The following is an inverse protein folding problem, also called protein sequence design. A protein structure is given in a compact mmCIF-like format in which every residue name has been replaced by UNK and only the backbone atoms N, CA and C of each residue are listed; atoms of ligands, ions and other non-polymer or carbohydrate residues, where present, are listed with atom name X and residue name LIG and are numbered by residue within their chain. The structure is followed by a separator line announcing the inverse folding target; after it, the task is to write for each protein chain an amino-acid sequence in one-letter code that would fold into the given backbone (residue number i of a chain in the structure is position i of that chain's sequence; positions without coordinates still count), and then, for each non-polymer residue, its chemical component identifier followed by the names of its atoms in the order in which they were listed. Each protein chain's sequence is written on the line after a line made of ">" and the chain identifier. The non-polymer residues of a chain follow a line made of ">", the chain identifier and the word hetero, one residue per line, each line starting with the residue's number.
data_IF_162514079502
#
_entry.id   IF_162514079502
#
_cell.length_a   1.000
_cell.length_b   1.000
_cell.length_c   1.000
_cell.angle_alpha   90.00
_cell.angle_beta   90.00
_cell.angle_gamma   90.00
#
_symmetry.space_group_name_H-M   'P 1'
#
loop_
_entity.id
_entity.type
_entity.pdbx_description
1 polymer ?
#
# COMPACT_ATOMS: atom_id res chain seq x y z
N UNK A 1 13.09 -24.21 -18.80
CA UNK A 1 11.84 -22.92 -18.48
C UNK A 1 12.29 -22.15 -17.49
N UNK A 2 13.19 -21.17 -17.89
CA UNK A 2 13.16 -20.07 -16.62
C UNK A 2 12.25 -19.68 -15.86
N UNK A 3 12.29 -19.89 -14.44
CA UNK A 3 10.88 -19.57 -13.82
C UNK A 3 10.83 -17.98 -13.63
N UNK A 4 10.11 -17.35 -14.60
CA UNK A 4 9.51 -15.90 -14.52
C UNK A 4 9.12 -15.24 -13.39
N UNK A 5 9.76 -14.30 -12.86
CA UNK A 5 9.27 -13.52 -11.29
C UNK A 5 8.01 -13.66 -11.49
N UNK A 6 7.44 -13.31 -9.90
CA UNK A 6 5.97 -12.46 -9.59
C UNK A 6 6.59 -11.43 -8.85
N UNK A 7 6.80 -10.18 -9.40
CA UNK A 7 6.79 -8.69 -8.27
C UNK A 7 5.37 -8.48 -7.81
N UNK A 8 5.89 -8.54 -6.20
CA UNK A 8 4.71 -8.89 -5.29
C UNK A 8 4.48 -7.20 -4.74
N UNK A 9 5.22 -6.33 -5.82
CA UNK A 9 5.12 -4.66 -4.89
C UNK A 9 5.46 -3.89 -6.42
N UNK A 10 4.73 -3.46 -7.38
CA UNK A 10 4.74 -2.54 -7.73
C UNK A 10 3.73 -1.01 -7.70
N UNK A 11 3.71 -0.11 -8.39
CA UNK A 11 2.91 1.37 -8.25
C UNK A 11 2.53 1.65 -9.41
N UNK A 12 1.31 2.28 -8.74
CA UNK A 12 0.72 3.02 -9.89
C UNK A 12 -0.07 4.28 -9.29
N UNK A 13 1.70 5.14 -8.98
CA UNK A 13 1.11 6.32 -8.42
C UNK A 13 0.49 7.86 -8.82
N UNK A 14 0.00 8.63 -8.36
CA UNK A 14 -0.46 9.68 -8.81
C UNK A 14 0.38 10.85 -9.65
N UNK A 15 1.27 10.58 -9.97
CA UNK A 15 2.41 11.33 -10.75
C UNK A 15 2.23 10.78 -12.57
N UNK A 16 1.41 9.25 -12.46
CA UNK A 16 1.94 8.62 -13.54
C UNK A 16 0.23 8.45 -14.12
N UNK A 17 -0.93 9.34 -13.16
CA UNK A 17 -2.06 9.17 -13.62
C UNK A 17 -2.44 9.71 -14.23
N UNK A 18 -3.69 9.34 -15.43
CA UNK A 18 -4.38 10.08 -16.40
C UNK A 18 -4.76 11.53 -15.99
N UNK A 19 -4.20 12.60 -16.19
CA UNK A 19 -4.78 13.93 -15.71
C UNK A 19 -6.26 14.26 -15.79
N UNK A 20 -7.00 13.49 -16.46
CA UNK A 20 -8.41 13.74 -16.23
C UNK A 20 -9.38 12.89 -15.73
N UNK A 21 -8.76 11.62 -15.39
CA UNK A 21 -8.69 10.53 -14.43
C UNK A 21 -10.26 11.04 -13.58
N UNK A 22 -10.26 11.86 -12.78
CA UNK A 22 -11.14 12.52 -11.77
C UNK A 22 -12.10 12.99 -12.45
N UNK A 23 -11.73 14.45 -13.40
CA UNK A 23 -12.18 15.48 -13.71
C UNK A 23 -13.58 15.18 -14.93
N UNK A 24 -13.45 13.88 -15.33
CA UNK A 24 -14.24 12.61 -16.48
C UNK A 24 -14.90 11.97 -15.39
N UNK A 25 -14.83 11.37 -14.63
CA UNK A 25 -15.27 9.86 -13.94
C UNK A 25 -16.53 10.33 -12.71
N UNK A 26 -15.88 11.78 -11.73
CA UNK A 26 -16.81 11.65 -10.67
C UNK A 26 -17.84 11.87 -10.98
N UNK A 27 -19.06 11.66 -10.22
CA UNK A 27 -20.31 12.02 -10.07
C UNK A 27 -20.45 13.62 -10.61
N UNK A 28 -21.32 14.06 -11.12
CA UNK A 28 -21.93 15.76 -11.76
C UNK A 28 -21.71 16.33 -10.62
N UNK A 29 -22.49 15.53 -9.31
CA UNK A 29 -22.48 16.69 -8.25
C UNK A 29 -21.27 17.20 -7.42
N UNK A 30 -20.00 16.18 -7.61
CA UNK A 30 -18.57 16.81 -7.11
C UNK A 30 -17.68 17.04 -8.50
N UNK A 31 -17.98 17.26 -9.70
CA UNK A 31 -17.43 17.46 -10.67
C UNK A 31 -16.40 18.99 -10.39
N UNK A 32 -17.10 19.70 -10.23
CA UNK A 32 -17.28 21.00 -9.29
C UNK A 32 -15.29 21.02 -8.28
N UNK A 33 -15.61 20.21 -7.91
CA UNK A 33 -14.37 19.97 -6.59
C UNK A 33 -13.68 18.83 -7.02
N UNK A 34 -13.94 18.07 -8.43
CA UNK A 34 -12.67 17.18 -8.93
C UNK A 34 -11.41 17.18 -8.57
N UNK A 35 -10.23 16.57 -8.07
CA UNK A 35 -8.93 16.43 -8.71
C UNK A 35 -8.56 16.66 -9.36
N UNK A 36 -7.70 17.79 -9.55
CA UNK A 36 -7.67 17.59 -11.30
C UNK A 36 -5.94 18.64 -10.95
N UNK A 37 -5.27 18.64 -12.70
CA UNK A 37 -3.29 18.51 -12.68
C UNK A 37 -3.88 20.29 -13.33
N UNK A 38 -3.29 21.46 -12.34
CA UNK A 38 -2.26 22.56 -12.53
C UNK A 38 -1.08 22.69 -12.46
N UNK A 39 -0.54 23.43 -13.19
CA UNK A 39 0.60 24.29 -13.04
C UNK A 39 0.68 25.10 -12.11
N UNK A 40 1.67 25.13 -10.45
CA UNK A 40 1.82 25.93 -10.03
C UNK A 40 3.54 25.98 -9.43
N UNK A 41 4.34 27.04 -9.57
CA UNK A 41 6.24 27.63 -9.37
C UNK A 41 6.30 26.91 -10.57
N UNK A 42 6.00 26.36 -11.52
CA UNK A 42 6.66 25.71 -13.03
C UNK A 42 6.85 24.00 -12.76
N UNK A 43 5.69 23.99 -12.08
CA UNK A 43 5.69 21.98 -11.75
C UNK A 43 4.26 21.76 -11.98
N UNK A 44 3.66 20.89 -12.64
CA UNK A 44 2.50 20.41 -12.69
C UNK A 44 2.35 19.56 -11.45
N UNK A 45 0.97 19.55 -10.54
CA UNK A 45 0.89 19.15 -9.64
C UNK A 45 -1.01 18.79 -9.03
N UNK A 46 -0.99 17.56 -8.46
CA UNK A 46 -2.59 17.23 -8.42
C UNK A 46 -3.01 18.24 -7.33
N UNK A 47 -4.33 18.89 -7.58
CA UNK A 47 -5.08 19.67 -6.53
C UNK A 47 -6.42 19.19 -6.62
N UNK A 48 -6.70 18.89 -5.43
CA UNK A 48 -8.12 18.95 -4.60
C UNK A 48 -8.30 19.88 -4.08
N UNK A 49 -9.79 20.83 -3.40
CA UNK A 49 -10.57 21.59 -2.83
C UNK A 49 -8.88 22.52 -2.44
N UNK A 50 -8.61 23.02 -3.35
CA UNK A 50 -6.65 24.15 -3.29
C UNK A 50 -5.71 23.63 -2.00
N UNK A 51 -5.94 22.15 -1.79
CA UNK A 51 -4.44 21.40 -1.13
C UNK A 51 -3.75 20.81 -2.67
N UNK A 52 -2.83 20.62 -2.55
CA UNK A 52 -1.96 19.59 -3.19
C UNK A 52 -1.98 18.56 -2.68
N UNK A 53 -1.92 17.38 -3.57
CA UNK A 53 -1.86 16.08 -3.58
C UNK A 53 -0.38 15.41 -3.92
N UNK A 54 0.18 15.91 -4.37
CA UNK A 54 1.36 15.62 -5.49
C UNK A 54 2.24 16.04 -6.49
N UNK A 55 3.25 15.96 -6.84
CA UNK A 55 3.74 16.27 -8.23
C UNK A 55 2.90 15.07 -9.32
N UNK A 56 2.71 15.64 -10.71
CA UNK A 56 2.28 15.07 -12.07
C UNK A 56 3.38 15.12 -12.17
N UNK A 57 3.67 13.90 -12.98
CA UNK A 57 4.73 13.92 -14.13
C UNK A 57 4.62 13.44 -15.53
N UNK A 58 2.80 13.47 -16.12
CA UNK A 58 2.50 12.96 -16.88
C UNK A 58 2.88 13.66 -17.86
N UNK A 59 3.54 14.94 -18.45
CA UNK A 59 3.97 15.43 -19.46
C UNK A 59 5.46 14.92 -19.94
N UNK A 60 5.36 15.20 -21.14
CA UNK A 60 6.38 14.96 -21.78
C UNK A 60 7.52 15.81 -21.87
N UNK A 61 8.49 15.73 -21.37
CA UNK A 61 9.72 16.81 -21.60
C UNK A 61 9.28 17.24 -22.88
N UNK A 62 9.64 18.88 -22.42
CA UNK A 62 9.86 20.05 -23.22
C UNK A 62 11.13 19.16 -24.19
N UNK A 63 11.20 19.74 -26.02
CA UNK A 63 11.51 19.15 -26.27
C UNK A 63 13.35 20.14 -26.25
N UNK A 64 14.64 19.50 -26.27
CA UNK A 64 15.59 20.47 -26.14
C UNK A 64 16.03 20.38 -24.45
N UNK A 65 15.24 19.42 -23.56
CA UNK A 65 15.91 19.89 -21.86
C UNK A 65 17.23 19.04 -22.13
N UNK A 66 18.51 19.66 -21.77
CA UNK A 66 19.75 18.86 -21.62
C UNK A 66 19.67 18.07 -20.43
N UNK A 67 20.10 16.77 -21.15
CA UNK A 67 20.52 15.38 -20.18
C UNK A 67 20.88 16.31 -18.37
N UNK A 68 20.53 16.36 -17.77
CA UNK A 68 21.05 17.17 -16.98
C UNK A 68 21.86 15.99 -15.73
N UNK A 69 22.50 16.09 -15.19
CA UNK A 69 23.80 15.09 -14.40
C UNK A 69 22.92 15.09 -13.30
N UNK A 70 22.10 13.76 -13.78
CA UNK A 70 21.11 12.92 -12.65
C UNK A 70 21.98 12.46 -11.32
N UNK A 71 21.91 13.31 -9.72
CA UNK A 71 22.52 12.50 -8.94
C UNK A 71 22.27 11.51 -8.43
N UNK A 72 21.54 10.71 -9.23
CA UNK A 72 20.52 9.01 -8.87
C UNK A 72 20.20 8.75 -10.44
N UNK A 73 20.89 7.95 -10.84
CA UNK A 73 20.24 7.20 -12.46
C UNK A 73 19.33 6.49 -11.49
N UNK A 74 17.88 6.08 -12.33
CA UNK A 74 16.90 5.21 -12.19
C UNK A 74 16.62 3.85 -13.08
N UNK A 75 16.12 3.26 -13.08
CA UNK A 75 16.01 1.86 -13.65
C UNK A 75 16.40 2.67 -15.75
N UNK A 76 15.43 3.25 -15.63
CA UNK A 76 15.32 3.29 -16.72
C UNK A 76 16.52 4.21 -17.99
N UNK A 77 16.68 5.15 -16.97
CA UNK A 77 18.81 5.83 -17.22
C UNK A 77 19.45 4.68 -17.29
N UNK A 78 19.16 3.62 -16.68
CA UNK A 78 20.57 2.68 -16.25
C UNK A 78 20.18 1.46 -17.85
N UNK A 79 18.96 1.04 -18.27
CA UNK A 79 18.31 0.40 -19.33
C UNK A 79 19.07 1.05 -20.41
N UNK A 80 18.70 2.82 -20.74
CA UNK A 80 18.98 3.66 -22.01
C UNK A 80 17.87 4.13 -22.62
N UNK A 81 16.54 3.73 -21.44
CA UNK A 81 15.18 4.35 -22.37
C UNK A 81 14.57 5.42 -21.85
N UNK A 82 14.65 6.07 -23.28
CA UNK A 82 13.47 7.26 -23.58
C UNK A 82 11.95 7.03 -23.35
N UNK A 83 11.55 7.63 -22.17
CA UNK A 83 9.84 7.45 -21.61
C UNK A 83 9.42 8.67 -22.42
N UNK A 84 9.07 8.83 -23.61
CA UNK A 84 8.22 9.69 -24.64
C UNK A 84 6.80 9.66 -23.82
N UNK A 85 6.10 8.93 -23.14
CA UNK A 85 4.90 8.78 -22.49
C UNK A 85 4.65 9.89 -21.33
N UNK A 86 5.90 9.78 -20.85
CA UNK A 86 6.20 10.14 -19.51
C UNK A 86 5.28 10.17 -18.18
N UNK A 87 4.23 8.85 -18.28
CA UNK A 87 3.64 7.96 -17.80
C UNK A 87 3.65 5.95 -18.17
N UNK A 88 4.33 6.08 -18.38
CA UNK A 88 4.83 4.47 -18.38
C UNK A 88 4.35 3.54 -18.19
N UNK A 89 4.98 3.91 -17.06
CA UNK A 89 3.35 2.48 -15.87
C UNK A 89 2.36 2.47 -15.82
N UNK A 90 1.74 3.59 -16.53
CA UNK A 90 0.32 3.74 -16.46
C UNK A 90 0.27 3.41 -18.21
N UNK A 91 0.55 3.28 -18.94
CA UNK A 91 0.69 2.58 -20.30
C UNK A 91 0.68 1.23 -20.35
N UNK A 92 -0.42 0.54 -20.24
CA UNK A 92 -0.22 -0.92 -20.23
C UNK A 92 0.60 -1.77 -21.46
N UNK A 93 0.85 -1.82 -22.36
CA UNK A 93 1.43 -1.80 -23.68
C UNK A 93 3.06 -1.61 -22.91
N UNK A 94 3.51 -0.56 -22.70
CA UNK A 94 4.86 -0.49 -22.43
C UNK A 94 5.12 -0.72 -21.05
N UNK A 95 4.26 -1.07 -20.16
CA UNK A 95 4.41 -1.68 -19.08
C UNK A 95 4.55 -2.91 -18.98
N UNK A 96 4.16 -3.78 -19.99
CA UNK A 96 4.17 -5.48 -20.32
C UNK A 96 5.62 -5.51 -20.71
N UNK A 97 5.87 -4.41 -22.04
CA UNK A 97 7.16 -3.97 -22.90
C UNK A 97 8.11 -4.41 -21.09
N UNK A 98 8.25 -3.29 -20.31
CA UNK A 98 9.50 -3.70 -19.25
C UNK A 98 9.13 -4.83 -18.70
N UNK A 99 8.11 -5.55 -17.86
CA UNK A 99 7.89 -6.59 -17.67
C UNK A 99 8.41 -7.65 -18.39
N UNK A 100 8.61 -8.15 -19.65
CA UNK A 100 9.10 -8.80 -20.35
C UNK A 100 10.54 -8.67 -20.60
N UNK A 101 10.89 -7.37 -20.88
CA UNK A 101 12.60 -6.99 -20.56
C UNK A 101 12.91 -7.80 -19.17
N UNK A 102 12.54 -7.33 -18.17
CA UNK A 102 12.74 -7.85 -16.66
C UNK A 102 12.58 -9.01 -16.58
N UNK A 103 12.28 -9.99 -17.02
CA UNK A 103 11.57 -11.33 -17.04
C UNK A 103 10.58 -11.69 -15.83
N UNK A 104 9.62 -10.62 -15.83
CA UNK A 104 8.49 -10.47 -14.86
C UNK A 104 7.48 -11.06 -15.97
N UNK A 105 7.20 -12.11 -14.87
CA UNK A 105 5.78 -12.58 -15.58
C UNK A 105 4.25 -11.74 -14.92
N UNK A 106 4.66 -11.91 -13.45
CA UNK A 106 3.00 -11.07 -12.89
C UNK A 106 3.00 -9.82 -11.98
N UNK A 107 2.91 -8.81 -12.00
CA UNK A 107 3.13 -7.55 -10.89
C UNK A 107 1.67 -7.36 -10.23
N UNK A 108 1.85 -7.54 -9.17
CA UNK A 108 1.05 -6.87 -7.82
C UNK A 108 1.25 -5.39 -8.03
N UNK A 109 0.08 -4.30 -8.09
CA UNK A 109 -0.07 -3.27 -8.60
C UNK A 109 -0.53 -2.32 -7.39
N UNK A 110 0.11 -1.82 -6.27
CA UNK A 110 -0.36 -1.20 -5.60
C UNK A 110 -0.33 0.45 -6.05
N UNK A 111 -1.66 0.86 -5.11
CA UNK A 111 -1.97 2.23 -5.77
C UNK A 111 -0.80 3.71 -5.03
N UNK A 112 -1.52 4.99 -5.40
CA UNK A 112 -0.60 5.93 -4.58
C UNK A 112 -0.49 5.39 -3.37
N UNK A 113 0.69 5.45 -2.85
CA UNK A 113 1.20 5.02 -1.70
C UNK A 113 0.93 6.27 -0.58
N UNK A 114 0.15 7.63 -0.98
CA UNK A 114 -0.38 8.66 -0.55
C UNK A 114 -2.35 8.45 -0.37
N UNK A 115 -2.82 8.85 1.00
CA UNK A 115 -4.33 9.10 1.16
C UNK A 115 -4.13 9.45 -0.08
N UNK A 116 -5.72 9.73 -0.47
CA UNK A 116 -6.80 11.03 -1.47
C UNK A 116 -6.91 11.65 -0.56
N UNK A 117 -6.29 13.19 -0.52
CA UNK A 117 -5.84 14.01 0.76
C UNK A 117 -7.13 14.70 0.68
N UNK A 118 -8.65 14.49 0.68
CA UNK A 118 -10.09 15.40 0.70
C UNK A 118 -10.04 15.35 2.24
N UNK A 119 -10.86 15.84 2.79
CA UNK A 119 -11.52 15.96 3.92
C UNK A 119 -12.92 15.82 3.96
N UNK A 120 -13.26 16.30 2.64
CA UNK A 120 -14.64 16.20 2.34
C UNK A 120 -15.20 14.16 2.60
N UNK A 121 -15.55 13.58 3.25
CA UNK A 121 -16.02 11.27 3.05
C UNK A 121 -16.61 11.47 1.70
N UNK A 122 -17.31 12.10 1.60
CA UNK A 122 -18.40 11.86 0.27
C UNK A 122 -17.41 11.71 -1.03
N UNK A 123 -16.76 13.07 -1.12
CA UNK A 123 -15.63 13.51 -2.65
C UNK A 123 -14.25 12.09 -2.02
N UNK A 124 -13.42 12.48 -0.98
CA UNK A 124 -12.76 11.15 -0.57
C UNK A 124 -13.22 9.26 -1.20
N UNK A 125 -14.47 9.19 -0.89
CA UNK A 125 -15.07 8.17 -1.07
C UNK A 125 -15.15 7.71 -2.65
N UNK A 126 -15.77 8.88 -3.40
CA UNK A 126 -15.75 8.84 -4.52
C UNK A 126 -14.73 8.92 -5.46
N UNK A 127 -13.99 10.06 -4.91
CA UNK A 127 -12.31 9.52 -5.79
C UNK A 127 -11.44 7.96 -5.49
N UNK A 128 -11.60 7.43 -3.89
CA UNK A 128 -11.52 6.11 -4.42
C UNK A 128 -12.08 5.06 -5.39
N UNK A 129 -13.49 5.18 -5.33
CA UNK A 129 -13.80 4.47 -6.70
C UNK A 129 -13.66 4.91 -7.62
N UNK A 130 -13.23 5.68 -8.30
CA UNK A 130 -13.27 6.05 -9.34
C UNK A 130 -11.22 5.95 -9.44
N UNK A 131 -10.60 5.57 -8.70
CA UNK A 131 -9.31 5.31 -9.29
C UNK A 131 -9.25 3.82 -9.03
N UNK A 132 -10.33 3.30 -8.10
CA UNK A 132 -10.24 1.63 -7.98
C UNK A 132 -10.42 0.76 -9.29
N UNK A 133 -11.97 2.16 -10.21
CA UNK A 133 -12.82 1.59 -11.27
C UNK A 133 -11.52 1.74 -12.32
N UNK A 134 -11.13 2.37 -12.25
CA UNK A 134 -9.66 2.88 -13.35
C UNK A 134 -8.82 1.56 -13.59
N UNK A 135 -8.30 1.34 -12.05
CA UNK A 135 -6.98 0.46 -11.98
C UNK A 135 -7.43 -1.05 -12.53
N UNK A 136 -8.55 -1.35 -12.21
CA UNK A 136 -9.28 -2.54 -12.29
C UNK A 136 -9.21 -2.82 -13.71
N UNK A 137 -10.20 -1.78 -14.69
CA UNK A 137 -9.66 -1.87 -15.92
C UNK A 137 -8.84 -1.37 -17.11
N UNK A 138 -7.62 -0.63 -16.05
CA UNK A 138 -5.76 -0.91 -16.91
C UNK A 138 -5.68 -2.64 -16.60
N UNK A 139 -5.98 -3.23 -15.40
CA UNK A 139 -5.65 -4.65 -15.53
C UNK A 139 -6.44 -5.42 -16.25
N UNK A 140 -7.02 -5.39 -16.79
CA UNK A 140 -8.18 -6.13 -18.35
C UNK A 140 -7.08 -6.20 -19.61
N UNK A 141 -6.05 -5.23 -19.36
CA UNK A 141 -5.33 -5.45 -20.43
C UNK A 141 -4.59 -6.98 -20.63
N UNK A 142 -3.83 -7.37 -19.38
CA UNK A 142 -3.31 -8.77 -18.84
C UNK A 142 -3.84 -9.08 -17.92
N UNK A 143 -5.16 -9.62 -17.62
CA UNK A 143 -5.53 -10.45 -16.30
C UNK A 143 -4.79 -11.06 -15.72
N UNK A 144 -3.91 -12.31 -16.28
CA UNK A 144 -2.95 -12.97 -15.60
C UNK A 144 -1.82 -12.53 -14.94
N UNK A 145 -0.94 -11.27 -15.28
CA UNK A 145 -0.04 -10.32 -15.28
C UNK A 145 -0.43 -9.00 -14.54
N UNK A 146 -1.63 -8.42 -14.57
CA UNK A 146 -1.36 -7.11 -13.96
C UNK A 146 -2.19 -7.57 -12.93
N UNK A 147 -2.01 -7.37 -11.87
CA UNK A 147 -2.82 -7.81 -10.37
C UNK A 147 -3.33 -6.52 -9.83
N UNK A 148 -4.06 -5.24 -10.09
CA UNK A 148 -4.30 -4.42 -9.09
C UNK A 148 -4.83 -4.56 -7.44
N UNK A 149 -4.52 -3.67 -6.95
CA UNK A 149 -5.36 -3.54 -5.66
C UNK A 149 -6.07 -2.31 -5.19
N UNK A 150 -7.39 -2.71 -5.37
CA UNK A 150 -8.22 -1.61 -4.94
C UNK A 150 -7.85 -0.94 -3.47
N UNK A 151 -7.92 0.23 -3.71
CA UNK A 151 -7.51 0.85 -1.97
C UNK A 151 -8.74 0.78 -1.27
N UNK A 152 -8.52 0.41 -0.44
CA UNK A 152 -10.27 0.66 0.83
C UNK A 152 -9.73 1.61 1.36
N UNK A 153 -11.14 2.66 2.01
CA UNK A 153 -10.58 3.65 2.51
C UNK A 153 -10.14 3.53 3.84
N UNK A 154 -9.90 4.42 5.01
CA UNK A 154 -9.38 4.20 6.26
C UNK A 154 -10.33 4.47 7.32
N UNK A 155 -11.66 4.36 7.22
CA UNK A 155 -12.85 3.78 8.14
C UNK A 155 -13.10 2.69 8.24
N UNK A 156 -13.55 1.91 9.32
CA UNK A 156 -13.99 0.53 9.10
C UNK A 156 -15.14 0.57 8.10
N UNK A 157 -16.21 1.60 8.27
CA UNK A 157 -17.23 1.03 7.33
C UNK A 157 -16.73 1.70 5.44
N UNK A 158 -15.88 2.44 5.35
CA UNK A 158 -15.78 2.91 4.32
C UNK A 158 -15.11 1.98 3.45
N UNK A 159 -14.42 1.04 4.63
CA UNK A 159 -13.45 0.01 3.84
C UNK A 159 -14.20 -1.74 3.74
N UNK A 160 -14.97 -1.97 4.41
CA UNK A 160 -16.13 -2.58 3.77
C UNK A 160 -17.25 -2.45 3.02
N UNK A 161 -17.24 -1.64 2.62
CA UNK A 161 -18.43 -1.09 1.75
C UNK A 161 -17.79 -0.85 0.55
N UNK A 162 -16.36 -0.50 0.32
CA UNK A 162 -15.33 -0.44 -0.50
C UNK A 162 -14.92 -2.37 -1.32
N UNK A 163 -14.40 -2.83 -0.23
CA UNK A 163 -14.77 -3.92 -0.01
C UNK A 163 -15.55 -4.90 -0.97
N UNK A 164 -17.06 -4.88 -0.47
CA UNK A 164 -18.25 -5.64 -0.90
C UNK A 164 -18.68 -5.36 -2.38
N UNK A 165 -18.15 -3.90 -2.57
CA UNK A 165 -18.38 -3.73 -3.55
C UNK A 165 -17.40 -3.65 -5.27
N UNK A 166 -15.99 -3.68 -4.65
CA UNK A 166 -15.15 -3.74 -5.13
C UNK A 166 -15.37 -5.91 -5.83
N UNK A 167 -15.28 -6.67 -4.64
CA UNK A 167 -15.80 -8.29 -4.75
C UNK A 167 -17.02 -8.64 -5.61
N UNK A 168 -17.93 -7.84 -5.64
CA UNK A 168 -19.28 -7.86 -6.50
C UNK A 168 -18.53 -7.62 -7.94
N UNK A 169 -17.54 -6.28 -8.48
CA UNK A 169 -17.34 -6.55 -9.99
C UNK A 169 -16.70 -8.18 -10.22
N UNK A 170 -16.29 -8.79 -9.13
CA UNK A 170 -15.56 -9.94 -9.87
C UNK A 170 -13.82 -10.01 -10.23
N UNK A 171 -12.99 -10.98 -9.66
CA UNK A 171 -11.86 -11.07 -10.44
C UNK A 171 -10.65 -10.29 -9.61
N UNK A 172 -11.25 -9.57 -8.45
CA UNK A 172 -10.21 -8.60 -7.44
C UNK A 172 -9.96 -9.98 -6.53
N UNK A 173 -8.10 -10.22 -6.35
CA UNK A 173 -7.72 -11.07 -5.59
C UNK A 173 -6.97 -10.59 -4.15
N UNK A 174 -6.85 -9.11 -4.04
CA UNK A 174 -5.72 -8.57 -3.16
C UNK A 174 -6.37 -7.80 -3.03
N UNK A 175 -6.58 -6.37 -2.18
CA UNK A 175 -6.84 -5.14 -1.52
C UNK A 175 -6.00 -4.11 -0.72
N UNK A 176 -5.97 -3.08 -1.06
CA UNK A 176 -4.82 -2.47 -0.25
C UNK A 176 -5.30 -1.54 0.93
N UNK A 177 -5.06 -1.33 2.26
CA UNK A 177 -5.78 -0.85 3.33
C UNK A 177 -3.84 -0.03 3.63
N UNK A 178 -4.24 1.34 3.81
CA UNK A 178 -3.35 1.71 4.38
C UNK A 178 -3.34 1.76 6.03
N UNK A 179 -2.97 0.60 6.48
CA UNK A 179 -3.56 0.27 7.83
C UNK A 179 -2.93 1.40 9.08
N UNK A 180 -1.44 1.75 8.76
CA UNK A 180 -0.80 2.56 9.59
C UNK A 180 -1.25 3.82 10.26
N UNK A 181 -2.29 4.47 8.88
CA UNK A 181 -3.03 5.93 9.10
C UNK A 181 -4.46 5.60 9.38
N UNK A 182 -5.19 4.10 10.10
CA UNK A 182 -6.64 3.86 9.89
C UNK A 182 -6.88 4.51 11.56
N UNK A 183 -8.10 5.22 11.86
CA UNK A 183 -8.65 5.40 12.99
C UNK A 183 -9.98 5.38 13.13
N UNK A 184 -10.64 4.47 13.45
CA UNK A 184 -10.32 3.94 14.77
C UNK A 184 -9.06 2.82 14.81
N UNK A 185 -8.31 2.34 16.05
CA UNK A 185 -7.24 1.73 15.99
C UNK A 185 -7.60 -0.03 15.50
N UNK A 186 -7.01 -1.00 15.33
CA UNK A 186 -7.02 -2.59 14.91
C UNK A 186 -8.07 -3.07 16.11
N UNK A 187 -7.54 -2.43 17.08
CA UNK A 187 -8.22 -3.38 18.80
C UNK A 187 -9.85 -2.82 18.33
N UNK A 188 -10.37 -1.88 17.53
CA UNK A 188 -11.51 -1.67 17.65
C UNK A 188 -12.38 -2.54 16.81
N UNK A 189 -14.21 -2.83 17.58
CA UNK A 189 -14.61 -3.72 17.24
C UNK A 189 -15.79 -3.43 15.73
N UNK A 190 -15.11 -2.17 15.42
CA UNK A 190 -15.56 -1.90 14.41
C UNK A 190 -15.21 -2.33 13.42
N UNK A 191 -14.21 -2.54 13.15
CA UNK A 191 -12.89 -3.67 12.15
C UNK A 191 -13.77 -5.27 11.94
N UNK A 192 -14.16 -5.81 12.76
CA UNK A 192 -14.50 -7.01 12.60
C UNK A 192 -15.03 -7.57 11.60
N UNK A 193 -16.27 -6.85 10.85
CA UNK A 193 -17.09 -7.18 9.88
C UNK A 193 -16.19 -6.89 8.90
N UNK A 194 -14.98 -6.35 8.71
CA UNK A 194 -14.02 -6.83 7.47
C UNK A 194 -13.26 -7.40 7.67
N UNK A 195 -12.58 -7.82 8.93
CA UNK A 195 -12.26 -9.14 9.03
C UNK A 195 -12.63 -10.06 8.64
N UNK A 196 -14.04 -10.68 8.80
CA UNK A 196 -15.21 -11.70 8.73
C UNK A 196 -14.85 -11.78 7.07
N UNK A 197 -15.37 -10.73 6.18
CA UNK A 197 -15.55 -10.08 4.54
C UNK A 197 -14.46 -10.62 3.81
N UNK A 198 -13.40 -10.20 4.52
CA UNK A 198 -11.94 -10.86 3.93
C UNK A 198 -11.74 -12.00 4.23
N UNK A 199 -11.55 -12.90 5.57
CA UNK A 199 -11.84 -14.42 5.59
C UNK A 199 -12.81 -15.11 4.61
N UNK A 200 -14.18 -14.73 4.67
CA UNK A 200 -15.28 -15.40 3.82
C UNK A 200 -14.79 -15.31 2.32
N UNK A 201 -14.42 -14.08 1.40
CA UNK A 201 -14.04 -14.16 0.01
C UNK A 201 -12.67 -14.65 -0.40
N UNK A 202 -12.01 -14.72 0.73
CA UNK A 202 -10.29 -15.36 0.63
C UNK A 202 -9.71 -14.29 -0.07
N UNK A 203 -9.75 -12.57 -0.24
CA UNK A 203 -9.14 -11.65 -0.75
C UNK A 203 -8.28 -11.34 0.10
N UNK A 204 -6.78 -10.99 -0.29
CA UNK A 204 -5.86 -11.28 0.49
C UNK A 204 -6.02 -9.47 1.27
N UNK A 205 -5.73 -9.25 2.09
CA UNK A 205 -5.42 -7.82 2.42
C UNK A 205 -4.26 -7.38 2.64
N UNK A 206 -3.07 -6.15 1.86
CA UNK A 206 -2.33 -5.58 2.20
C UNK A 206 -2.22 -4.24 2.75
N UNK A 207 -1.08 -3.92 3.25
CA UNK A 207 -0.73 -2.93 3.94
C UNK A 207 0.71 -2.55 3.26
N UNK A 208 0.62 -1.53 2.66
CA UNK A 208 2.15 -0.79 2.06
C UNK A 208 2.99 -0.41 2.85
N UNK A 209 4.05 0.34 2.93
CA UNK A 209 4.57 1.65 4.27
C UNK A 209 3.69 2.57 3.23
N UNK A 210 3.31 3.80 4.10
CA UNK A 210 3.13 5.06 3.74
C UNK A 210 4.55 5.46 4.40
N UNK A 211 4.89 6.33 3.01
CA UNK A 211 6.40 7.35 2.89
C UNK A 211 5.30 8.49 4.26
N UNK A 212 5.81 9.13 5.21
CA UNK A 212 5.72 10.03 6.31
C UNK A 212 4.65 10.30 7.47
N UNK A 213 4.82 8.54 7.94
CA UNK A 213 4.44 8.56 9.55
C UNK A 213 4.93 9.09 10.21
N UNK A 214 5.35 11.04 10.31
CA UNK A 214 5.92 11.89 10.89
C UNK A 214 6.66 12.84 10.09
N UNK A 215 7.05 13.77 10.33
CA UNK A 215 8.10 14.80 9.76
C UNK A 215 9.60 14.96 10.88
N UNK A 216 10.64 14.50 9.91
CA UNK A 216 12.11 14.97 10.82
C UNK A 216 11.69 15.63 11.86
N UNK A 217 11.94 15.60 12.86
CA UNK A 217 11.60 16.47 13.91
C UNK A 217 13.04 17.88 14.11
N UNK A 218 12.52 19.02 14.64
CA UNK A 218 12.97 20.12 14.31
C UNK A 218 14.54 20.09 14.95
N UNK A 219 15.12 18.90 15.42
CA UNK A 219 16.90 18.60 15.55
C UNK A 219 17.36 18.50 14.49
N UNK A 220 16.94 17.63 13.52
CA UNK A 220 17.23 17.25 12.11
C UNK A 220 16.53 17.56 10.74
N UNK A 221 15.77 18.54 10.75
CA UNK A 221 15.39 19.27 9.72
C UNK A 221 16.74 20.44 9.11
N UNK A 222 16.58 19.81 7.56
CA UNK A 222 17.54 20.26 6.73
C UNK A 222 18.52 19.69 6.79
N UNK A 223 19.23 18.75 7.75
CA UNK A 223 20.45 17.80 7.55
C UNK A 223 20.58 16.46 7.37
N UNK A 224 21.58 15.86 6.69
CA UNK A 224 21.85 14.98 6.00
C UNK A 224 21.28 14.00 7.50
N UNK A 225 21.48 14.12 8.11
CA UNK A 225 20.95 13.38 9.81
C UNK A 225 19.39 12.79 9.58
N UNK A 226 18.36 13.82 8.87
CA UNK A 226 17.17 13.27 8.85
C UNK A 226 16.93 12.23 7.38
N UNK A 227 17.95 12.16 6.58
CA UNK A 227 18.01 10.63 5.39
C UNK A 227 18.16 9.54 6.91
N UNK A 228 18.55 9.20 8.04
CA UNK A 228 18.90 8.11 8.51
C UNK A 228 17.26 7.94 9.62
N UNK A 229 16.36 9.51 9.40
CA UNK A 229 15.06 8.96 10.53
C UNK A 229 14.42 8.32 9.50
N UNK A 230 14.19 8.44 8.42
CA UNK A 230 13.43 7.61 7.29
C UNK A 230 13.56 6.06 7.69
N UNK A 231 14.57 5.56 8.29
CA UNK A 231 14.87 4.02 8.46
C UNK A 231 13.96 4.17 9.47
N UNK A 232 13.16 4.66 10.55
CA UNK A 232 12.67 5.00 12.02
C UNK A 232 11.23 5.00 11.85
N UNK A 233 10.73 5.94 10.57
CA UNK A 233 9.59 6.25 10.30
C UNK A 233 8.90 5.08 9.29
N UNK A 234 9.90 4.19 8.73
CA UNK A 234 9.81 2.83 7.99
C UNK A 234 9.49 1.75 8.91
N UNK A 235 10.20 1.08 10.15
CA UNK A 235 9.92 0.41 11.12
C UNK A 235 8.41 0.72 11.71
N UNK A 236 7.86 1.98 11.91
CA UNK A 236 6.71 2.63 12.60
C UNK A 236 5.68 2.02 11.65
N UNK A 237 5.53 1.88 10.71
CA UNK A 237 4.22 2.00 9.90
C UNK A 237 3.92 0.70 9.87
N UNK A 238 5.05 -0.52 10.31
CA UNK A 238 4.07 -1.44 10.32
C UNK A 238 4.40 -2.53 11.92
N UNK A 239 5.22 -1.97 12.84
CA UNK A 239 5.65 -2.35 14.22
C UNK A 239 3.87 -2.54 14.79
N UNK A 240 3.17 -1.22 14.58
CA UNK A 240 2.52 -1.68 15.84
C UNK A 240 0.93 -2.18 15.17
N UNK A 241 0.73 -1.72 14.05
CA UNK A 241 -0.27 -2.76 13.17
C UNK A 241 -0.06 -4.40 13.27
N UNK A 242 1.40 -4.54 13.07
CA UNK A 242 1.43 -5.79 13.10
C UNK A 242 1.41 -6.59 14.22
N UNK A 243 1.80 -5.89 15.41
CA UNK A 243 1.69 -6.11 16.83
C UNK A 243 0.17 -6.69 17.41
N UNK A 244 -0.59 -5.82 16.69
CA UNK A 244 -2.06 -5.09 17.13
C UNK A 244 -2.62 -6.99 16.53
N UNK A 245 -1.81 -6.91 15.42
CA UNK A 245 -2.87 -8.53 15.07
C UNK A 245 -2.71 -9.97 15.80
N UNK A 246 -1.63 -9.59 16.76
CA UNK A 246 -1.27 -10.87 17.51
C UNK A 246 -1.87 -10.50 18.98
N UNK A 247 -1.82 -9.39 19.39
CA UNK A 247 -2.28 -8.87 20.80
C UNK A 247 -3.72 -8.57 20.92
N UNK A 248 -4.19 -8.29 19.69
CA UNK A 248 -5.88 -8.14 20.01
C UNK A 248 -6.48 -9.25 19.47
N UNK A 249 -5.90 -10.90 18.78
CA UNK A 249 -6.51 -11.74 18.58
C UNK A 249 -7.20 -11.83 17.49
N UNK A 250 -6.44 -11.04 16.52
CA UNK A 250 -7.36 -11.06 15.50
C UNK A 250 -7.11 -11.54 13.89
N UNK A 251 -6.06 -12.27 14.59
CA UNK A 251 -5.48 -13.68 13.29
C UNK A 251 -5.77 -14.90 14.49
N UNK A 252 -5.93 -14.98 15.14
CA UNK A 252 -6.67 -16.32 16.57
C UNK A 252 -8.34 -16.35 15.33
N UNK A 253 -8.55 -15.26 15.74
CA UNK A 253 -10.65 -15.33 15.30
C UNK A 253 -10.70 -15.16 13.54
N UNK A 254 -9.57 -15.33 12.81
CA UNK A 254 -9.78 -15.12 11.49
C UNK A 254 -8.98 -15.90 10.83
N UNK A 255 -8.77 -17.69 11.06
CA UNK A 255 -7.54 -18.24 11.05
C UNK A 255 -7.41 -18.59 9.78
N UNK A 256 -8.25 -18.36 8.66
CA UNK A 256 -8.43 -18.09 7.57
C UNK A 256 -7.90 -16.41 6.36
N UNK A 257 -7.73 -15.74 7.38
CA UNK A 257 -7.36 -14.45 6.72
C UNK A 257 -6.06 -14.81 6.27
N UNK A 258 -5.50 -14.15 5.04
CA UNK A 258 -4.31 -13.85 4.13
C UNK A 258 -3.95 -12.23 4.46
N UNK A 259 -3.00 -12.23 4.89
CA UNK A 259 -2.61 -10.64 4.75
C UNK A 259 -1.06 -10.44 4.13
N UNK A 260 -0.66 -9.36 3.66
CA UNK A 260 0.51 -9.18 2.81
C UNK A 260 1.12 -7.94 3.17
N UNK A 261 2.40 -7.83 4.11
CA UNK A 261 3.13 -6.86 4.32
C UNK A 261 4.01 -6.40 3.50
N UNK A 262 3.55 -5.49 2.34
CA UNK A 262 4.57 -4.73 1.08
C UNK A 262 5.35 -3.56 1.65
N UNK A 263 6.83 -4.03 0.87
CA UNK A 263 7.41 -3.05 1.01
C UNK A 263 7.94 -2.71 2.58
N UNK A 264 8.54 -3.98 3.25
CA UNK A 264 8.45 -3.76 4.62
C UNK A 264 9.68 -4.03 5.55
N UNK A 265 10.71 -4.61 4.13
CA UNK A 265 11.98 -5.78 4.49
C UNK A 265 11.09 -6.68 5.47
N UNK A 266 12.09 -8.06 5.06
CA UNK A 266 11.85 -9.10 6.55
C UNK A 266 12.37 -9.84 7.10
N UNK A 267 14.25 -9.14 7.11
CA UNK A 267 15.20 -9.83 8.10
C UNK A 267 14.51 -9.43 9.71
N UNK A 268 13.70 -8.21 10.16
CA UNK A 268 13.58 -7.95 11.23
C UNK A 268 12.33 -8.47 11.62
N UNK A 269 11.42 -9.60 11.07
CA UNK A 269 10.47 -10.09 11.24
C UNK A 269 10.71 -11.55 12.10
N UNK A 270 11.64 -12.56 11.65
CA UNK A 270 11.94 -13.37 12.61
C UNK A 270 12.01 -13.09 14.33
N UNK A 271 12.94 -12.06 13.85
CA UNK A 271 13.27 -11.35 15.55
C UNK A 271 12.26 -11.27 16.36
N UNK A 272 11.51 -10.38 15.63
CA UNK A 272 9.95 -9.81 16.51
C UNK A 272 9.11 -11.17 16.46
N UNK A 273 8.44 -11.81 15.74
CA UNK A 273 8.17 -12.68 16.04
C UNK A 273 8.68 -13.69 17.15
N UNK A 274 9.53 -13.93 17.35
CA UNK A 274 10.64 -14.78 18.40
C UNK A 274 9.94 -14.06 19.63
N UNK A 275 10.19 -12.89 19.62
CA UNK A 275 9.86 -11.95 21.02
C UNK A 275 8.12 -12.06 21.39
N UNK A 276 7.36 -11.89 20.41
CA UNK A 276 6.19 -12.12 20.49
C UNK A 276 5.24 -13.27 20.87
N UNK A 277 6.16 -14.75 20.98
CA UNK A 277 6.29 -15.84 21.44
C UNK A 277 6.48 -15.67 22.75
N UNK A 278 7.82 -14.68 23.09
CA UNK A 278 8.63 -14.77 24.37
C UNK A 278 7.04 -13.63 25.13
N UNK A 279 5.93 -12.88 24.93
CA UNK A 279 5.34 -12.54 25.39
C UNK A 279 4.22 -13.10 25.92
N UNK A 280 3.84 -14.32 24.68
CA UNK A 280 2.52 -15.26 24.90
C UNK A 280 3.22 -16.26 25.93
N UNK A 281 4.42 -16.70 26.51
CA UNK A 281 4.91 -17.32 26.65
C UNK A 281 4.40 -17.06 28.48
N UNK A 282 4.80 -15.36 28.65
CA UNK A 282 4.42 -14.77 29.73
C UNK A 282 3.15 -14.41 29.58
N UNK A 283 1.97 -14.32 29.11
CA UNK A 283 0.85 -14.46 29.39
C UNK A 283 0.54 -15.60 30.11
N UNK A 284 0.84 -17.17 29.64
CA UNK A 284 0.26 -17.76 30.23
C UNK A 284 1.14 -18.43 31.17
N UNK A 285 2.05 -17.87 31.98
CA UNK A 285 2.91 -18.20 33.09
C UNK A 285 1.88 -17.30 33.82
N UNK A 286 1.55 -15.89 33.49
CA UNK A 286 0.40 -15.48 34.31
C UNK A 286 -0.96 -15.35 34.25
N UNK A 287 -1.27 -16.47 33.56
CA UNK A 287 -2.83 -17.14 33.54
C UNK A 287 -3.71 -16.52 34.35
N UNK A 288 -3.38 -16.98 36.00
CA UNK A 288 -4.12 -16.43 36.69
C UNK A 288 -4.71 -15.13 36.94
N UNK A 289 -3.79 -14.22 37.00
CA UNK A 289 -3.81 -12.45 36.57
C UNK A 289 -4.50 -12.29 35.57
N UNK A 290 -4.38 -12.67 34.71
CA UNK A 290 -4.98 -12.38 33.42
C UNK A 290 -6.63 -12.69 33.02
N UNK A 291 -6.67 -13.71 33.87
CA UNK A 291 -7.99 -14.74 33.82
C UNK A 291 -8.90 -13.44 34.60
N UNK A 292 -8.32 -12.97 35.82
CA UNK A 292 -9.03 -11.73 36.17
C UNK A 292 -9.70 -10.63 35.41
N UNK A 293 -8.86 -10.36 34.40
CA UNK A 293 -8.78 -9.07 33.54
C UNK A 293 -9.55 -9.42 32.12
N UNK A 294 -10.23 -10.60 32.13
CA UNK A 294 -10.84 -11.11 30.87
C UNK A 294 -9.77 -12.09 29.84
N UNK A 295 -8.94 -12.23 30.42
CA UNK A 295 -7.65 -13.32 29.98
C UNK A 295 -6.87 -12.73 28.56
N UNK A 296 -6.86 -13.93 27.92
CA UNK A 296 -5.83 -13.74 26.72
C UNK A 296 -6.93 -13.72 25.35
N UNK A 297 -6.52 -12.71 24.34
CA UNK A 297 -7.21 -12.99 23.26
C UNK A 297 -6.78 -13.91 22.11
N UNK A 298 -5.64 -14.23 23.02
CA UNK A 298 -4.69 -15.16 21.88
C UNK A 298 -4.12 -16.25 22.72
N UNK A 299 -4.51 -17.90 21.87
CA UNK A 299 -4.18 -18.68 22.47
C UNK A 299 -2.99 -19.88 21.51
N UNK A 300 -3.24 -19.77 20.37
CA UNK A 300 -2.11 -20.06 19.61
C UNK A 300 -0.55 -19.18 19.67
N UNK A 301 0.50 -19.84 19.39
CA UNK A 301 1.77 -18.87 19.48
C UNK A 301 1.41 -18.19 18.36
N UNK A 302 2.22 -17.16 18.48
CA UNK A 302 2.53 -15.81 17.04
C UNK A 302 2.91 -16.36 15.99
N UNK A 303 4.26 -17.34 16.36
CA UNK A 303 4.78 -17.55 15.56
C UNK A 303 4.11 -18.92 14.15
N UNK A 304 3.06 -19.57 15.04
CA UNK A 304 2.34 -20.87 14.07
C UNK A 304 1.38 -19.66 13.39
N UNK A 305 0.66 -18.50 14.06
CA UNK A 305 -0.41 -17.30 13.56
C UNK A 305 0.66 -16.63 11.97
N UNK A 306 1.46 -16.52 12.55
CA UNK A 306 2.42 -15.77 11.31
C UNK A 306 2.39 -16.84 10.22
N UNK A 307 2.95 -17.78 10.70
CA UNK A 307 3.42 -18.67 9.47
C UNK A 307 2.31 -19.19 8.72
N UNK A 308 0.78 -19.27 9.28
CA UNK A 308 -0.26 -19.23 8.76
C UNK A 308 -0.96 -18.26 7.88
N UNK A 309 -1.00 -17.24 8.17
CA UNK A 309 -1.38 -15.85 7.89
C UNK A 309 -1.21 -14.66 7.05
N UNK A 310 0.46 -14.60 7.69
CA UNK A 310 1.32 -13.42 6.93
C UNK A 310 2.48 -13.53 5.84
N UNK A 311 2.15 -12.85 5.25
CA UNK A 311 3.26 -12.65 3.73
C UNK A 311 4.01 -11.43 3.96
N UNK A 312 5.63 -11.70 3.55
CA UNK A 312 5.97 -10.00 3.60
C UNK A 312 6.66 -9.99 2.14
N UNK A 313 7.14 -8.43 1.92
CA UNK A 313 7.93 -8.53 0.86
C UNK A 313 9.12 -7.97 0.84
N UNK A 314 10.03 -7.50 0.38
CA UNK A 314 11.35 -6.89 0.24
C UNK A 314 11.66 -6.87 -1.07
N UNK A 315 12.80 -5.42 -1.56
CA UNK A 315 12.92 -5.81 -2.92
C UNK A 315 14.94 -5.65 -2.48
N UNK A 316 15.17 -5.75 -1.86
CA UNK A 316 17.22 -6.20 -1.55
C UNK A 316 17.24 -6.06 0.33
N UNK A 317 17.11 -7.14 0.64
CA UNK A 317 17.28 -7.45 1.95
C UNK A 317 17.70 -8.69 2.21
N UNK A 318 19.57 -8.40 1.92
CA UNK A 318 20.32 -9.42 2.44
C UNK A 318 20.31 -10.10 3.64
N UNK A 319 19.68 -9.56 4.87
CA UNK A 319 19.96 -10.45 6.13
C UNK A 319 18.51 -11.51 6.18
N UNK A 320 17.43 -10.71 5.05
CA UNK A 320 16.47 -11.81 5.26
C UNK A 320 17.00 -13.43 4.14
N UNK A 321 17.68 -12.53 3.38
CA UNK A 321 18.01 -14.13 2.55
C UNK A 321 19.10 -14.93 3.35
N UNK A 322 19.63 -14.36 4.51
CA UNK A 322 20.75 -14.96 4.91
C UNK A 322 20.72 -15.92 5.88
N UNK A 323 18.97 -15.87 6.36
CA UNK A 323 17.98 -16.33 7.88
C UNK A 323 17.61 -17.82 6.93
#
# INVERSE_FOLDING_TARGET
>A
MTERLISCDDHMDLSQLPADLWTTRLPASLLDRAPHVEERDGQAVWVCDGKIWGRWDGKPPATGSARLIKPLYNAFDRAGIYDASARRPAVAELRLADMDRDGVATQVIFGPIFQISTDDPVLRAACYRVYNDWLLDFCKAAPDRLIGLPMLPETPEGALAELERVRAKGGVRQVNLMIANVNPKLDDPAWEPLWQALEDSGIILSWHITVFVGKPGDRVAGKAASVFENTKFFLANFLEPFVDLFAWGILERHPRLRMVMAEAGTGWLPWLVQELDYRHWRLWEAKEFWADKGGSALETKPSELFKRQIYATFQEDHVAISL
#
